data_IF_946922676724
#
_entry.id   IF_946922676724
#
_cell.length_a   1.000
_cell.length_b   1.000
_cell.length_c   1.000
_cell.angle_alpha   90.00
_cell.angle_beta   90.00
_cell.angle_gamma   90.00
#
_symmetry.space_group_name_H-M   'P 1'
#
loop_
_entity.id
_entity.type
_entity.pdbx_description
1 polymer ?
#
# COMPACT_ATOMS: atom_id res chain seq x y z
N UNK A 1 -37.19 -8.45 -56.06
CA UNK A 1 -36.62 -7.49 -54.46
C UNK A 1 -37.16 -8.96 -53.26
N UNK A 2 -36.24 -9.25 -52.67
CA UNK A 2 -36.31 -9.91 -51.45
C UNK A 2 -36.97 -9.07 -50.41
N UNK A 3 -38.42 -9.36 -49.54
CA UNK A 3 -38.23 -8.87 -48.51
C UNK A 3 -37.55 -9.21 -47.46
N UNK A 4 -37.08 -8.45 -46.58
CA UNK A 4 -36.42 -8.91 -45.13
C UNK A 4 -37.53 -8.82 -44.19
N UNK A 5 -37.87 -10.35 -43.64
CA UNK A 5 -38.52 -10.16 -42.53
C UNK A 5 -37.92 -9.86 -41.43
N UNK A 6 -38.32 -8.72 -40.92
CA UNK A 6 -37.82 -8.19 -39.52
C UNK A 6 -38.29 -9.32 -38.40
N UNK A 7 -37.47 -9.29 -37.15
CA UNK A 7 -37.64 -10.28 -36.06
C UNK A 7 -38.01 -9.42 -35.32
N UNK A 8 -39.28 -9.60 -34.90
CA UNK A 8 -39.75 -8.63 -33.71
C UNK A 8 -39.45 -8.27 -32.41
N UNK A 9 -38.87 -9.84 -32.03
CA UNK A 9 -38.39 -10.29 -30.45
C UNK A 9 -36.58 -9.69 -30.83
N UNK A 10 -36.17 -9.42 -31.74
CA UNK A 10 -35.13 -9.14 -31.84
C UNK A 10 -35.02 -7.42 -31.38
N UNK A 11 -35.94 -6.52 -32.03
CA UNK A 11 -36.15 -5.60 -31.62
C UNK A 11 -36.55 -5.18 -30.55
N UNK A 12 -37.66 -5.45 -29.83
CA UNK A 12 -37.87 -5.49 -28.00
C UNK A 12 -36.69 -5.46 -27.54
N UNK A 13 -35.80 -6.62 -27.93
CA UNK A 13 -34.35 -6.67 -27.01
C UNK A 13 -33.46 -5.50 -26.87
N UNK A 14 -33.33 -5.04 -28.19
CA UNK A 14 -32.44 -3.94 -28.29
C UNK A 14 -33.18 -2.62 -27.94
N UNK A 15 -34.62 -2.35 -27.99
CA UNK A 15 -35.01 -1.38 -26.97
C UNK A 15 -34.89 -1.28 -25.92
N UNK A 16 -35.36 -2.58 -25.03
CA UNK A 16 -35.20 -2.70 -23.68
C UNK A 16 -33.52 -2.26 -23.06
N UNK A 17 -32.53 -2.67 -23.60
CA UNK A 17 -30.89 -2.09 -23.73
C UNK A 17 -31.00 -0.66 -23.39
N UNK A 18 -31.44 0.19 -24.64
CA UNK A 18 -31.58 1.73 -24.61
C UNK A 18 -32.35 2.50 -23.38
N UNK A 19 -33.38 1.72 -22.79
CA UNK A 19 -33.99 2.55 -21.49
C UNK A 19 -32.91 2.41 -20.47
N UNK A 20 -32.30 1.37 -20.65
CA UNK A 20 -31.37 1.33 -19.20
C UNK A 20 -30.27 1.84 -19.18
N UNK A 21 -29.66 2.61 -20.45
CA UNK A 21 -28.61 3.66 -20.73
C UNK A 21 -29.16 5.21 -20.65
N UNK A 22 -30.36 5.36 -19.78
CA UNK A 22 -31.06 6.15 -19.84
C UNK A 22 -31.34 6.58 -18.13
N UNK A 23 -30.64 5.89 -17.34
CA UNK A 23 -30.79 6.37 -15.94
C UNK A 23 -29.64 6.79 -15.39
N UNK A 24 -29.28 7.10 -15.74
CA UNK A 24 -27.55 7.86 -15.25
C UNK A 24 -27.92 9.46 -14.48
N UNK A 25 -29.53 9.04 -13.45
CA UNK A 25 -29.28 9.89 -12.53
C UNK A 25 -27.96 10.22 -11.79
N UNK A 26 -27.42 10.44 -11.49
CA UNK A 26 -26.11 11.00 -10.71
C UNK A 26 -26.67 12.18 -9.87
N UNK A 27 -27.38 11.35 -8.97
CA UNK A 27 -27.73 12.19 -7.91
C UNK A 27 -27.34 11.81 -6.73
N UNK A 28 -26.30 13.26 -6.18
CA UNK A 28 -25.46 13.21 -5.41
C UNK A 28 -26.12 12.80 -3.85
N UNK A 29 -26.53 11.31 -3.69
CA UNK A 29 -27.41 11.19 -2.44
C UNK A 29 -26.22 11.65 -1.51
N UNK A 30 -26.61 11.91 -0.63
CA UNK A 30 -25.78 12.15 0.63
C UNK A 30 -26.04 11.34 1.97
N UNK A 31 -25.00 10.25 1.37
CA UNK A 31 -25.05 9.29 2.55
C UNK A 31 -25.49 9.57 4.26
N UNK A 32 -26.52 9.00 4.90
CA UNK A 32 -26.55 8.86 6.12
C UNK A 32 -25.54 8.75 6.79
N UNK A 33 -25.08 9.04 8.23
CA UNK A 33 -23.77 8.66 8.94
C UNK A 33 -24.23 7.20 9.45
N UNK A 34 -25.20 6.59 9.14
CA UNK A 34 -25.17 5.03 9.31
C UNK A 34 -24.55 4.45 8.35
N UNK A 35 -25.41 4.80 7.20
CA UNK A 35 -24.71 4.30 6.09
C UNK A 35 -23.58 4.74 5.83
N UNK A 36 -22.78 5.56 5.62
CA UNK A 36 -21.33 5.50 5.75
C UNK A 36 -20.27 5.06 6.62
N UNK A 37 -20.74 4.57 8.04
CA UNK A 37 -20.23 4.61 8.79
C UNK A 37 -20.24 2.40 8.57
N UNK A 38 -21.40 2.11 7.64
CA UNK A 38 -21.87 0.66 7.09
C UNK A 38 -20.69 0.42 5.71
N UNK A 39 -20.64 1.74 5.09
CA UNK A 39 -20.00 1.29 3.83
C UNK A 39 -18.20 1.71 4.08
N UNK A 40 -17.81 2.15 4.97
CA UNK A 40 -16.54 2.34 5.64
C UNK A 40 -16.52 0.78 6.13
N UNK A 41 -17.11 -0.12 7.11
CA UNK A 41 -17.29 -1.61 7.22
C UNK A 41 -16.84 -2.35 6.06
N UNK A 42 -17.40 -2.47 5.70
CA UNK A 42 -17.88 -3.03 3.98
C UNK A 42 -16.58 -3.07 3.50
N UNK A 43 -15.89 -1.40 3.34
CA UNK A 43 -14.64 -1.34 2.85
C UNK A 43 -13.97 -2.11 3.12
N UNK A 44 -13.62 -1.62 4.68
CA UNK A 44 -12.08 -1.88 5.94
C UNK A 44 -11.95 -3.78 5.75
N UNK A 45 -13.36 -4.55 5.82
CA UNK A 45 -13.06 -5.64 5.23
C UNK A 45 -13.32 -6.36 3.70
N UNK A 46 -13.29 -6.03 3.00
CA UNK A 46 -13.01 -6.23 1.99
C UNK A 46 -11.15 -5.64 1.81
N UNK A 47 -10.91 -5.17 2.07
CA UNK A 47 -9.39 -4.47 1.99
C UNK A 47 -8.16 -5.49 3.19
N UNK A 48 -8.95 -5.40 4.10
CA UNK A 48 -8.14 -6.94 4.70
C UNK A 48 -8.38 -8.37 3.80
N UNK A 49 -9.06 -8.42 3.23
CA UNK A 49 -8.85 -9.43 2.15
C UNK A 49 -7.95 -9.42 1.24
N UNK A 50 -7.84 -7.92 0.58
CA UNK A 50 -7.02 -7.78 -0.54
C UNK A 50 -5.21 -7.27 0.05
N UNK A 51 -5.61 -6.82 1.38
CA UNK A 51 -4.00 -6.83 2.27
C UNK A 51 -3.39 -8.03 2.39
N UNK A 52 -4.39 -9.31 2.48
CA UNK A 52 -3.86 -10.64 2.67
C UNK A 52 -3.38 -11.22 1.42
N UNK A 53 -3.91 -11.25 0.36
CA UNK A 53 -3.43 -11.48 -0.84
C UNK A 53 -2.30 -10.93 -1.21
N UNK A 54 -2.27 -9.50 -1.09
CA UNK A 54 -0.55 -8.54 -1.38
C UNK A 54 0.57 -9.04 -0.19
N UNK A 55 0.00 -9.39 1.16
CA UNK A 55 1.31 -9.52 1.67
C UNK A 55 1.52 -10.83 1.40
N UNK A 56 0.94 -11.61 1.12
CA UNK A 56 1.14 -13.28 0.97
C UNK A 56 2.47 -13.40 -0.34
N UNK A 57 1.48 -12.22 -1.66
CA UNK A 57 2.57 -12.30 -2.74
C UNK A 57 3.91 -11.53 -2.37
N UNK A 58 3.88 -10.82 -1.27
CA UNK A 58 5.02 -9.83 -1.36
C UNK A 58 5.47 -8.98 -2.37
N UNK A 59 4.46 -8.01 -2.49
CA UNK A 59 4.29 -7.01 -3.51
C UNK A 59 3.84 -5.51 -3.37
N UNK A 60 4.52 -5.01 -1.88
CA UNK A 60 3.54 -3.73 -2.00
C UNK A 60 4.96 -2.90 -1.43
N UNK A 61 4.19 -1.68 -1.57
CA UNK A 61 5.60 -0.35 -1.24
C UNK A 61 4.90 0.18 0.04
N UNK A 62 5.36 -0.11 1.13
CA UNK A 62 4.95 1.20 2.17
C UNK A 62 5.67 2.91 2.11
N UNK A 63 4.69 3.88 2.03
CA UNK A 63 5.34 4.74 1.44
C UNK A 63 5.01 5.86 2.65
N UNK A 64 6.33 6.44 3.03
CA UNK A 64 6.54 6.77 4.49
C UNK A 64 5.84 8.49 4.08
N UNK A 65 4.71 8.57 5.35
CA UNK A 65 4.37 10.54 5.22
C UNK A 65 5.22 11.10 6.75
N UNK A 66 5.97 9.87 7.38
CA UNK A 66 6.33 10.31 8.53
C UNK A 66 7.39 9.58 8.69
N UNK A 67 9.11 9.51 9.27
CA UNK A 67 9.92 9.25 10.37
C UNK A 67 10.02 8.98 11.66
N UNK A 68 9.95 8.17 12.30
CA UNK A 68 9.99 8.43 13.89
C UNK A 68 11.42 8.06 14.04
N UNK A 69 11.96 8.76 15.31
CA UNK A 69 13.85 8.19 15.61
C UNK A 69 13.04 6.76 16.91
N UNK A 70 14.05 6.40 17.24
CA UNK A 70 13.91 6.14 18.81
C UNK A 70 13.42 6.22 20.00
N UNK A 71 13.16 7.92 20.38
CA UNK A 71 13.13 8.51 20.87
C UNK A 71 11.57 9.02 20.71
N UNK A 72 10.71 8.33 19.69
CA UNK A 72 9.35 9.14 19.08
C UNK A 72 9.12 10.07 18.40
N UNK A 73 10.17 10.97 18.41
CA UNK A 73 10.38 12.25 17.22
C UNK A 73 9.46 11.73 16.33
N UNK A 74 8.42 12.37 15.55
CA UNK A 74 7.78 12.19 14.27
C UNK A 74 8.62 13.32 13.34
N UNK A 75 9.11 13.22 12.56
CA UNK A 75 8.66 14.38 11.26
C UNK A 75 8.49 14.00 9.89
N UNK A 76 7.61 15.01 9.43
CA UNK A 76 7.30 14.65 8.23
C UNK A 76 8.10 14.82 7.20
N UNK A 77 7.90 13.46 6.00
CA UNK A 77 8.88 13.17 4.84
C UNK A 77 8.58 13.39 3.50
N UNK A 78 9.03 13.35 2.50
CA UNK A 78 8.55 13.26 1.44
C UNK A 78 8.29 11.29 0.87
N UNK A 79 6.95 11.00 0.52
CA UNK A 79 6.88 9.83 0.48
C UNK A 79 7.50 8.75 -0.94
N UNK A 80 7.87 9.52 -1.96
CA UNK A 80 8.55 9.10 -2.91
C UNK A 80 10.00 8.25 -2.60
N UNK A 81 11.06 9.07 -1.73
CA UNK A 81 12.22 9.22 -1.52
C UNK A 81 12.68 8.35 -0.17
N UNK A 82 10.92 8.12 0.67
CA UNK A 82 10.76 7.53 1.84
C UNK A 82 10.07 6.44 1.95
N UNK A 83 10.60 5.56 1.74
CA UNK A 83 9.46 4.08 1.60
C UNK A 83 10.49 2.71 2.13
N UNK A 84 9.68 1.69 2.53
CA UNK A 84 9.79 0.37 2.08
C UNK A 84 9.28 -0.34 0.91
N UNK A 85 10.09 -0.83 -0.11
CA UNK A 85 9.51 -1.50 -1.01
C UNK A 85 9.85 -3.62 -0.84
N UNK A 86 8.60 -3.68 -1.18
CA UNK A 86 9.00 -5.50 -1.24
C UNK A 86 8.36 -5.86 -2.30
N UNK A 87 9.20 -6.53 -3.10
CA UNK A 87 8.96 -7.08 -4.18
C UNK A 87 9.40 -8.72 -4.40
N UNK A 88 8.69 -9.67 -3.85
CA UNK A 88 8.81 -11.19 -3.88
C UNK A 88 9.68 -11.29 -3.18
N UNK A 89 11.16 -11.90 -3.46
CA UNK A 89 12.33 -12.13 -2.67
C UNK A 89 13.04 -10.90 -1.91
N UNK A 90 12.78 -9.70 -2.88
CA UNK A 90 13.76 -8.33 -2.53
C UNK A 90 12.73 -7.31 -1.69
N UNK A 91 13.67 -6.74 -0.91
CA UNK A 91 13.40 -5.49 -0.28
C UNK A 91 14.58 -3.94 -0.89
N UNK A 92 13.81 -3.17 -0.53
CA UNK A 92 14.45 -1.75 -0.65
C UNK A 92 13.90 -1.18 0.70
N UNK A 93 15.04 -0.58 1.09
CA UNK A 93 14.84 0.02 2.55
C UNK A 93 15.30 1.48 2.28
N UNK A 94 14.08 2.84 1.97
CA UNK A 94 14.94 3.75 1.63
C UNK A 94 14.17 5.14 2.30
N UNK A 95 15.39 5.89 2.59
CA UNK A 95 15.40 7.47 3.87
C UNK A 95 16.33 8.19 2.82
N UNK A 96 15.51 9.60 2.82
CA UNK A 96 16.06 10.29 1.56
C UNK A 96 15.47 11.93 2.14
N UNK A 97 16.58 13.39 2.01
CA UNK A 97 15.33 14.50 1.95
C UNK A 97 15.36 14.78 0.10
N UNK A 98 14.33 15.39 -0.03
CA UNK A 98 14.26 15.84 -1.49
C UNK A 98 15.36 16.86 -1.65
N UNK A 99 16.46 17.33 -0.54
CA UNK A 99 17.66 18.27 -0.90
C UNK A 99 19.02 17.38 -0.45
N UNK A 100 18.82 15.95 -0.81
CA UNK A 100 20.16 15.53 -0.55
C UNK A 100 20.82 14.90 1.06
N UNK A 101 20.98 15.65 2.05
CA UNK A 101 20.75 15.62 3.14
C UNK A 101 19.80 14.78 4.06
N UNK A 102 20.06 13.81 4.29
CA UNK A 102 18.92 12.91 5.26
C UNK A 102 19.01 13.54 6.56
N UNK A 103 17.80 12.79 7.43
CA UNK A 103 17.40 13.78 8.25
C UNK A 103 18.34 13.67 9.99
N UNK A 104 19.15 12.78 9.74
CA UNK A 104 20.67 13.14 11.32
C UNK A 104 21.52 13.03 10.29
N UNK A 105 22.01 13.82 9.37
CA UNK A 105 23.02 14.53 8.47
C UNK A 105 24.05 13.51 7.48
N UNK A 106 23.57 12.45 7.53
CA UNK A 106 23.86 11.00 6.20
C UNK A 106 23.13 11.32 5.37
N UNK A 107 23.69 11.48 4.33
CA UNK A 107 22.60 11.92 2.79
C UNK A 107 21.62 10.77 3.10
N UNK A 108 20.69 10.57 1.83
CA UNK A 108 20.11 9.28 1.78
C UNK A 108 20.08 8.35 1.96
N UNK A 109 19.99 7.30 2.59
CA UNK A 109 19.96 5.84 2.75
C UNK A 109 19.42 4.76 1.91
N UNK A 110 19.95 3.78 1.28
CA UNK A 110 19.46 3.28 0.27
C UNK A 110 19.73 1.87 0.73
N UNK A 111 19.41 0.68 1.26
CA UNK A 111 19.17 -0.55 1.71
C UNK A 111 18.65 -1.74 1.44
N UNK A 112 19.44 -2.09 0.04
CA UNK A 112 19.04 -3.25 -0.58
C UNK A 112 19.16 -4.35 -0.62
N UNK A 113 18.20 -5.34 -0.82
CA UNK A 113 18.88 -7.11 -0.32
C UNK A 113 17.83 -8.03 -0.88
N UNK A 114 18.11 -9.08 -0.01
CA UNK A 114 17.17 -10.24 -0.39
C UNK A 114 16.36 -10.49 1.24
N UNK A 115 15.11 -10.49 0.97
CA UNK A 115 14.02 -11.06 2.39
C UNK A 115 14.32 -12.29 2.99
N UNK A 116 14.27 -12.45 4.17
CA UNK A 116 14.75 -14.18 4.91
C UNK A 116 13.33 -13.45 5.92
N UNK A 117 13.40 -15.21 6.66
CA UNK A 117 12.36 -15.39 7.70
C UNK A 117 10.95 -14.49 7.23
N UNK A 118 10.34 -14.27 6.36
CA UNK A 118 8.58 -13.75 6.47
C UNK A 118 8.08 -14.76 6.95
N UNK A 119 7.29 -14.12 7.75
CA UNK A 119 6.35 -14.59 8.98
C UNK A 119 5.31 -13.10 9.12
N UNK A 120 4.34 -13.82 8.91
CA UNK A 120 2.64 -12.97 8.79
C UNK A 120 1.65 -13.12 9.90
N UNK A 121 1.51 -12.53 10.86
CA UNK A 121 0.35 -12.59 11.88
C UNK A 121 -1.15 -12.09 11.17
N UNK A 122 -2.23 -12.87 11.08
CA UNK A 122 -3.46 -12.20 11.00
C UNK A 122 -3.96 -11.58 12.36
N UNK A 123 -4.60 -10.68 12.87
CA UNK A 123 -5.62 -10.33 13.79
C UNK A 123 -7.19 -9.76 12.91
N UNK A 124 -7.51 -10.49 12.57
CA UNK A 124 -9.22 -10.63 12.05
C UNK A 124 -10.03 -9.73 12.90
N UNK A 125 -9.74 -9.61 14.08
CA UNK A 125 -10.64 -8.85 15.30
C UNK A 125 -10.62 -7.20 15.06
N UNK A 126 -9.35 -6.82 14.64
CA UNK A 126 -8.82 -5.58 14.57
C UNK A 126 -8.39 -5.03 13.00
N UNK A 127 -8.74 -6.35 12.08
CA UNK A 127 -9.15 -6.01 10.67
C UNK A 127 -7.12 -5.73 10.17
N UNK A 128 -6.38 -6.26 11.30
CA UNK A 128 -4.70 -5.72 10.77
C UNK A 128 -4.20 -7.13 10.80
N UNK A 129 -2.77 -6.47 9.89
CA UNK A 129 -1.38 -7.61 10.22
C UNK A 129 -0.15 -7.32 10.62
N UNK A 130 0.20 -8.13 11.07
CA UNK A 130 1.52 -7.82 11.52
C UNK A 130 2.80 -8.98 10.75
N UNK A 131 3.51 -8.29 10.26
CA UNK A 131 4.54 -8.86 9.42
C UNK A 131 6.22 -8.58 10.22
N UNK A 132 6.81 -9.96 10.15
CA UNK A 132 8.41 -9.79 10.65
C UNK A 132 9.13 -10.85 9.54
N UNK A 133 10.12 -9.67 9.29
CA UNK A 133 10.92 -10.27 8.05
C UNK A 133 12.36 -9.63 8.05
N UNK A 134 13.24 -10.38 7.64
CA UNK A 134 15.02 -9.64 7.87
C UNK A 134 14.96 -9.59 6.00
N UNK A 135 15.79 -8.42 6.00
CA UNK A 135 16.67 -7.79 4.72
C UNK A 135 18.32 -8.29 4.79
N UNK A 136 18.72 -8.97 4.19
CA UNK A 136 20.22 -8.94 3.90
C UNK A 136 20.35 -8.17 2.94
N UNK A 137 21.64 -7.16 3.14
CA UNK A 137 21.87 -6.57 2.20
C UNK A 137 23.54 -5.83 1.91
N UNK A 138 24.11 -5.62 1.15
CA UNK A 138 25.53 -5.10 1.20
C UNK A 138 26.00 -4.44 2.64
N UNK A 139 25.11 -3.89 2.94
CA UNK A 139 25.52 -2.64 4.29
C UNK A 139 25.01 -3.27 5.75
N UNK A 140 24.40 -4.43 5.55
CA UNK A 140 24.28 -4.71 6.47
C UNK A 140 22.21 -5.77 6.48
N UNK A 141 22.30 -6.44 7.55
CA UNK A 141 21.24 -6.98 8.21
C UNK A 141 20.33 -6.23 8.33
N UNK A 142 18.78 -6.39 8.49
CA UNK A 142 17.86 -5.38 8.87
C UNK A 142 16.58 -6.10 9.48
N UNK A 143 16.37 -6.18 10.37
CA UNK A 143 14.94 -6.62 10.69
C UNK A 143 13.48 -5.42 10.69
N UNK A 144 12.72 -6.10 10.48
CA UNK A 144 11.49 -5.23 9.80
C UNK A 144 10.27 -5.83 10.52
N UNK A 145 10.02 -4.94 11.55
CA UNK A 145 8.39 -5.15 12.50
C UNK A 145 7.32 -4.46 11.94
N UNK A 146 6.58 -4.58 10.90
CA UNK A 146 5.55 -3.93 10.42
C UNK A 146 3.89 -4.27 10.59
N UNK A 147 2.91 -3.58 10.84
CA UNK A 147 2.09 -3.50 11.22
C UNK A 147 1.42 -2.58 10.29
N UNK A 148 0.26 -2.91 9.34
CA UNK A 148 -0.63 -3.01 8.98
C UNK A 148 -2.00 -2.93 8.81
N UNK A 149 -2.92 -1.71 8.80
CA UNK A 149 -4.83 -2.68 8.65
C UNK A 149 -5.27 -2.20 7.83
N UNK A 150 -6.45 -2.64 7.74
CA UNK A 150 -7.47 -2.49 6.82
C UNK A 150 -7.61 -0.99 5.79
N UNK A 151 -7.14 -0.33 6.54
CA UNK A 151 -7.13 1.39 6.15
C UNK A 151 -5.91 1.89 5.08
N UNK A 152 -5.22 0.77 4.95
CA UNK A 152 -3.84 0.77 4.66
C UNK A 152 -3.11 1.53 5.35
N UNK A 153 -2.89 1.91 6.42
CA UNK A 153 -2.49 2.55 7.43
C UNK A 153 -1.43 1.71 8.17
N UNK A 154 0.44 2.05 7.66
CA UNK A 154 0.95 1.13 8.03
C UNK A 154 2.15 1.62 8.71
N UNK A 155 3.04 0.70 10.05
CA UNK A 155 3.80 1.24 10.70
C UNK A 155 4.82 -0.18 10.45
N UNK A 156 6.13 0.45 9.89
CA UNK A 156 7.47 -0.30 10.28
C UNK A 156 8.81 -0.07 10.85
N UNK A 157 8.90 -0.46 12.19
CA UNK A 157 9.83 -0.23 12.84
C UNK A 157 11.21 -1.50 11.73
N UNK A 158 12.34 -0.81 11.89
CA UNK A 158 13.35 -1.03 10.87
C UNK A 158 14.58 -1.22 11.94
N UNK A 159 15.47 -1.93 12.39
CA UNK A 159 16.09 -2.66 13.22
C UNK A 159 17.99 -3.29 13.15
N UNK A 160 18.67 -2.71 13.08
CA UNK A 160 20.18 -3.24 12.39
C UNK A 160 21.08 -4.07 13.43
N UNK A 161 22.19 -4.24 13.26
CA UNK A 161 23.35 -4.23 14.28
C UNK A 161 23.36 -3.68 14.69
N UNK A 162 23.75 -2.44 14.49
CA UNK A 162 23.91 -1.36 15.36
C UNK A 162 22.75 -0.43 16.71
N UNK A 163 22.68 -0.43 17.83
CA UNK A 163 22.14 0.47 18.46
C UNK A 163 20.82 1.17 18.16
N UNK A 164 20.11 1.18 18.00
CA UNK A 164 18.70 2.24 17.23
C UNK A 164 17.43 1.82 16.87
N UNK A 165 16.82 2.52 16.30
CA UNK A 165 15.42 1.73 15.30
C UNK A 165 14.96 3.15 14.26
N UNK A 166 14.45 3.04 13.56
CA UNK A 166 13.84 4.14 12.84
C UNK A 166 12.36 3.08 12.44
N UNK A 167 11.51 4.43 12.17
CA UNK A 167 10.05 3.80 12.10
C UNK A 167 9.47 4.69 10.67
N UNK A 168 8.92 4.15 9.73
CA UNK A 168 8.43 4.29 8.71
C UNK A 168 6.86 4.38 9.40
N UNK A 169 6.25 5.46 8.72
CA UNK A 169 4.93 5.38 9.06
C UNK A 169 4.25 6.12 8.22
N UNK A 170 3.01 5.41 7.30
CA UNK A 170 2.51 6.37 6.56
C UNK A 170 1.23 5.58 5.87
N UNK A 171 1.34 5.23 4.20
CA UNK A 171 0.65 3.83 3.58
C UNK A 171 1.16 3.03 3.15
N UNK A 172 0.36 2.04 3.18
CA UNK A 172 0.73 0.61 2.30
C UNK A 172 -0.21 0.86 0.38
N UNK A 173 1.23 0.81 -0.60
CA UNK A 173 0.45 0.89 -1.62
C UNK A 173 0.54 -0.82 -2.74
N UNK A 174 0.41 -0.80 -3.82
CA UNK A 174 0.58 -2.28 -4.97
C UNK A 174 1.37 -1.70 -5.59
N UNK A 175 2.55 -1.88 -6.39
CA UNK A 175 3.72 -2.13 -7.14
C UNK A 175 3.45 -0.72 -7.93
N UNK A 176 2.31 -0.94 -8.38
CA UNK A 176 1.54 -0.40 -9.60
C UNK A 176 1.47 0.93 -9.40
N UNK A 177 0.52 0.90 -8.32
CA UNK A 177 -0.09 2.35 -7.87
C UNK A 177 0.93 3.39 -6.90
N UNK A 178 2.19 2.83 -6.50
CA UNK A 178 3.11 3.14 -6.26
C UNK A 178 4.08 4.61 -7.04
N UNK A 179 3.99 5.25 -6.27
CA UNK A 179 5.37 6.80 -6.76
C UNK A 179 6.54 6.70 -6.54
N UNK A 180 7.01 5.84 -5.68
CA UNK A 180 8.24 5.88 -4.85
C UNK A 180 9.38 5.90 -6.13
N UNK A 181 10.95 6.57 -6.25
CA UNK A 181 12.23 6.24 -7.03
C UNK A 181 13.18 5.87 -5.80
N UNK A 182 13.65 4.70 -6.50
CA UNK A 182 15.19 3.95 -5.96
C UNK A 182 15.91 5.05 -6.22
N UNK A 183 16.54 5.72 -5.23
CA UNK A 183 17.84 6.49 -5.30
C UNK A 183 19.38 5.01 -6.05
N UNK A 184 20.13 6.10 -6.15
CA UNK A 184 21.20 5.39 -6.96
C UNK A 184 22.20 4.97 -5.49
N UNK A 185 22.75 3.35 -5.78
CA UNK A 185 23.96 2.76 -4.82
C UNK A 185 24.75 3.61 -4.30
N UNK A 186 24.78 4.78 -3.71
CA UNK A 186 26.51 5.25 -3.27
C UNK A 186 27.19 3.83 -2.18
N UNK A 187 28.19 3.46 -3.05
CA UNK A 187 29.28 2.57 -2.44
C UNK A 187 30.10 3.15 -0.89
#
# INVERSE_FOLDING_TARGET
MKTIKLNMAGLFLVLGLLLISSYSNAQDLKLTRKERKEVRKAQMNANFHILDSLLNARSFVLEADFLQDKYGMRVPVISNVNFIRVDQFKSVLQTGTGTGFGYNGVGGVTAEGKINSWNIHKNAKELSYTLRFTVMTQIGTYDVLMTVNSENNASAIVTGLWPGKLTWVGHLYTLNNSRVFKGQNTI
#
